data_IF_436837954733
#
_entry.id   IF_436837954733
#
_cell.length_a   1.000
_cell.length_b   1.000
_cell.length_c   1.000
_cell.angle_alpha   90.00
_cell.angle_beta   90.00
_cell.angle_gamma   90.00
#
_symmetry.space_group_name_H-M   'P 1'
#
loop_
_entity.id
_entity.type
_entity.pdbx_description
1 polymer ?
#
# COMPACT_ATOMS: atom_id res chain seq x y z
N UNK A 1 -0.81 11.14 -13.37
CA UNK A 1 -0.41 9.64 -13.45
C UNK A 1 -0.88 9.06 -11.98
N UNK A 2 -1.50 7.66 -12.56
CA UNK A 2 -2.70 7.43 -11.38
C UNK A 2 -1.02 6.83 -10.38
N UNK A 3 -1.23 6.47 -9.24
CA UNK A 3 -0.14 6.23 -8.20
C UNK A 3 -0.86 5.11 -7.40
N UNK A 4 -0.08 4.21 -6.88
CA UNK A 4 -0.29 3.23 -5.99
C UNK A 4 0.61 2.92 -5.47
N UNK A 5 0.46 2.89 -3.85
CA UNK A 5 1.72 2.61 -2.30
C UNK A 5 1.02 1.92 -1.88
N UNK A 6 1.83 1.08 -1.55
CA UNK A 6 1.26 0.26 0.48
C UNK A 6 2.08 0.99 1.39
N UNK A 7 1.35 1.29 2.23
CA UNK A 7 1.47 2.08 3.62
C UNK A 7 1.61 0.54 4.83
N UNK A 8 2.74 0.49 5.29
CA UNK A 8 2.24 -0.27 6.21
C UNK A 8 2.78 -0.09 7.70
N UNK A 9 2.36 0.12 8.49
CA UNK A 9 2.78 0.78 10.20
C UNK A 9 2.04 -0.53 11.61
N UNK A 10 2.87 -0.42 12.22
CA UNK A 10 2.42 -1.32 13.29
C UNK A 10 3.96 -1.19 14.60
N UNK A 11 3.99 -2.07 15.27
CA UNK A 11 4.95 -2.63 16.04
C UNK A 11 6.35 -2.71 15.53
N UNK A 12 7.85 -2.41 16.18
CA UNK A 12 8.84 -2.60 15.11
C UNK A 12 9.41 -4.02 14.66
N UNK A 13 8.78 -4.83 16.09
CA UNK A 13 9.04 -6.23 15.73
C UNK A 13 8.79 -6.83 14.23
N UNK A 14 7.19 -6.67 14.36
CA UNK A 14 6.44 -6.69 13.33
C UNK A 14 6.63 -6.72 11.85
N UNK A 15 7.09 -5.33 11.75
CA UNK A 15 7.62 -4.65 10.93
C UNK A 15 8.88 -5.31 10.18
N UNK A 16 9.85 -5.24 10.87
CA UNK A 16 10.93 -6.39 10.44
C UNK A 16 10.56 -7.58 9.69
N UNK A 17 9.96 -8.29 10.27
CA UNK A 17 9.84 -10.04 9.66
C UNK A 17 9.45 -9.32 8.17
N UNK A 18 8.18 -8.26 7.95
CA UNK A 18 7.51 -8.03 6.82
C UNK A 18 8.38 -7.40 6.02
N UNK A 19 9.12 -6.35 6.23
CA UNK A 19 10.00 -5.40 5.66
C UNK A 19 11.43 -6.58 4.74
N UNK A 20 11.56 -7.63 5.49
CA UNK A 20 12.53 -8.74 5.20
C UNK A 20 12.04 -9.62 4.00
N UNK A 21 10.23 -10.19 4.19
CA UNK A 21 9.96 -10.69 3.32
C UNK A 21 8.90 -10.09 1.42
N UNK A 22 9.52 -8.62 1.73
CA UNK A 22 8.91 -7.83 0.46
C UNK A 22 9.26 -7.99 -0.78
N UNK A 23 8.67 -8.06 -1.76
CA UNK A 23 9.08 -8.15 -3.01
C UNK A 23 10.75 -6.99 -3.62
N UNK A 24 10.28 -5.58 -2.98
CA UNK A 24 11.21 -4.47 -3.22
C UNK A 24 11.29 -3.79 -1.87
N UNK A 25 12.49 -3.09 -1.64
CA UNK A 25 12.42 -2.26 -0.52
C UNK A 25 11.84 -1.11 -0.50
N UNK A 26 11.39 -1.10 1.01
CA UNK A 26 10.56 0.52 1.10
C UNK A 26 11.01 1.67 0.54
N UNK A 27 10.72 2.73 -0.37
CA UNK A 27 11.10 3.71 -0.68
C UNK A 27 10.71 5.29 0.14
N UNK A 28 10.51 4.90 1.53
CA UNK A 28 10.30 5.53 3.10
C UNK A 28 9.73 5.45 3.77
N UNK A 29 10.70 5.05 5.18
CA UNK A 29 10.70 4.76 6.55
C UNK A 29 9.97 6.25 7.56
N UNK A 30 9.66 5.89 8.30
CA UNK A 30 8.98 6.64 9.76
C UNK A 30 9.54 5.77 10.92
N UNK A 31 9.80 6.38 12.08
CA UNK A 31 9.84 5.92 13.42
C UNK A 31 8.95 6.12 14.38
N UNK A 32 8.47 5.49 15.22
CA UNK A 32 8.06 6.03 16.27
C UNK A 32 8.89 7.19 16.99
N UNK A 33 7.61 8.51 17.30
CA UNK A 33 8.56 9.43 17.63
C UNK A 33 8.98 10.56 17.02
N UNK A 34 8.45 10.33 15.81
CA UNK A 34 8.81 10.92 14.61
C UNK A 34 8.36 12.07 14.67
N UNK A 35 8.50 13.52 14.12
CA UNK A 35 7.30 14.89 13.54
C UNK A 35 6.89 14.68 12.37
N UNK A 36 5.83 14.63 12.30
CA UNK A 36 5.08 14.75 10.97
C UNK A 36 4.93 16.58 10.81
N UNK A 37 5.00 16.76 9.25
CA UNK A 37 4.95 18.04 8.73
C UNK A 37 3.75 18.92 9.19
N UNK A 38 3.13 18.23 9.98
CA UNK A 38 1.91 18.83 10.92
C UNK A 38 2.33 19.44 12.02
N UNK A 39 3.07 18.88 12.42
CA UNK A 39 3.86 19.02 14.06
C UNK A 39 3.60 18.14 15.49
N UNK A 40 2.32 16.98 14.54
CA UNK A 40 2.27 15.78 15.65
C UNK A 40 3.04 14.85 15.03
N UNK A 41 3.55 14.06 16.43
CA UNK A 41 3.98 13.18 16.55
C UNK A 41 3.38 11.66 16.08
N UNK A 42 4.34 11.08 15.25
CA UNK A 42 3.96 9.47 15.26
C UNK A 42 4.05 8.70 16.32
N UNK A 43 2.86 7.80 15.99
CA UNK A 43 2.97 7.41 17.76
C UNK A 43 3.35 5.19 17.16
N UNK A 44 3.34 5.62 15.92
CA UNK A 44 4.00 3.98 15.49
C UNK A 44 4.91 4.11 14.32
N UNK A 45 5.78 3.29 14.03
CA UNK A 45 6.75 3.24 13.38
C UNK A 45 6.15 2.67 11.78
N UNK A 46 6.76 2.51 10.62
CA UNK A 46 5.86 1.85 9.60
C UNK A 46 6.95 2.89 8.46
N UNK A 47 6.11 2.09 6.86
CA UNK A 47 7.02 2.71 5.98
C UNK A 47 6.22 2.36 4.70
N UNK A 48 6.57 3.05 3.61
CA UNK A 48 6.27 2.59 2.19
C UNK A 48 6.72 2.62 1.06
N UNK A 49 5.77 1.30 0.82
CA UNK A 49 6.55 0.86 -0.30
C UNK A 49 5.90 0.94 -1.84
N UNK A 50 6.77 1.67 -3.20
CA UNK A 50 5.74 1.81 -4.07
C UNK A 50 5.67 0.62 -4.82
N UNK A 51 4.13 0.57 -5.35
CA UNK A 51 3.58 -0.79 -6.60
C UNK A 51 4.13 -0.29 -7.96
N UNK A 52 3.47 1.29 -7.97
CA UNK A 52 3.47 1.85 -9.52
C UNK A 52 2.77 3.03 -9.99
N UNK A 53 3.39 3.34 -11.12
CA UNK A 53 2.82 4.90 -11.34
C UNK A 53 2.21 4.64 -13.08
N UNK A 54 1.23 5.06 -13.09
CA UNK A 54 1.00 4.62 -14.41
C UNK A 54 -0.47 5.37 -15.22
N UNK A 55 0.00 5.82 -16.20
CA UNK A 55 -1.34 6.82 -17.03
C UNK A 55 -2.35 5.57 -17.04
N UNK A 56 -2.56 3.63 -17.76
CA UNK A 56 -3.73 3.91 -18.18
C UNK A 56 -4.27 2.70 -16.69
N UNK A 57 -5.17 3.56 -16.05
CA UNK A 57 -5.48 2.76 -14.69
C UNK A 57 -5.50 0.87 -14.90
N UNK A 58 -5.76 0.25 -15.73
CA UNK A 58 -5.66 -0.86 -15.73
C UNK A 58 -4.29 -1.49 -15.96
N UNK A 59 -3.33 -1.24 -16.68
CA UNK A 59 -1.56 -1.61 -16.30
C UNK A 59 -1.43 -1.33 -14.50
N UNK A 60 -1.98 -0.29 -13.83
CA UNK A 60 -1.61 0.11 -12.83
C UNK A 60 -2.42 -1.18 -11.82
N UNK A 61 -3.46 -1.60 -12.19
CA UNK A 61 -4.42 -2.85 -11.69
C UNK A 61 -3.51 -4.01 -11.59
N UNK A 62 -2.89 -3.83 -12.83
CA UNK A 62 -1.86 -5.39 -13.28
C UNK A 62 -0.80 -5.27 -12.14
N UNK A 63 0.39 -4.15 -11.94
CA UNK A 63 1.28 -4.31 -11.18
C UNK A 63 0.57 -4.23 -9.79
N UNK A 64 -0.61 -3.92 -9.05
CA UNK A 64 -1.13 -4.33 -7.98
C UNK A 64 -1.23 -5.64 -7.73
N UNK A 65 -1.89 -6.28 -8.78
CA UNK A 65 -2.54 -7.57 -8.55
C UNK A 65 -1.00 -8.52 -8.68
N UNK A 66 0.22 -8.23 -9.41
CA UNK A 66 1.34 -8.79 -9.63
C UNK A 66 1.94 -8.20 -8.62
N UNK A 67 2.12 -7.69 -7.44
CA UNK A 67 2.86 -7.07 -6.59
C UNK A 67 2.05 -7.82 -5.10
N UNK A 68 1.23 -8.07 -5.17
CA UNK A 68 -0.08 -8.49 -4.26
C UNK A 68 0.10 -10.07 -4.72
N UNK A 69 0.25 -10.82 -5.44
CA UNK A 69 0.65 -12.16 -5.92
C UNK A 69 1.90 -12.54 -4.99
N UNK A 70 3.14 -11.99 -5.86
CA UNK A 70 4.71 -11.63 -5.38
C UNK A 70 4.64 -12.07 -3.77
N UNK A 71 3.95 -11.31 -2.86
CA UNK A 71 3.80 -11.11 -1.52
C UNK A 71 3.25 -12.09 -1.19
N UNK A 72 2.16 -12.28 -1.39
CA UNK A 72 1.48 -14.08 -0.84
C UNK A 72 1.99 -14.87 -1.02
N UNK A 73 2.63 -15.45 -2.68
CA UNK A 73 3.68 -16.64 -2.56
C UNK A 73 4.98 -16.59 -1.65
N UNK A 74 5.26 -15.75 -1.38
CA UNK A 74 6.34 -15.74 -0.08
C UNK A 74 6.11 -15.33 1.07
N UNK A 75 4.77 -15.77 1.18
CA UNK A 75 3.95 -16.09 2.73
C UNK A 75 3.43 -14.60 3.59
N UNK A 76 3.67 -13.55 3.33
CA UNK A 76 3.52 -12.30 3.40
C UNK A 76 1.70 -11.71 3.92
N UNK A 77 1.21 -12.06 5.06
CA UNK A 77 0.19 -11.70 5.01
C UNK A 77 0.29 -10.27 6.48
N UNK A 78 -0.76 -9.33 6.39
CA UNK A 78 -0.89 -8.42 7.03
C UNK A 78 -2.27 -8.25 8.03
N UNK A 79 -2.80 -9.42 7.86
CA UNK A 79 -3.62 -10.11 8.85
C UNK A 79 -3.15 -10.57 10.54
N UNK A 80 -2.17 -9.46 11.34
CA UNK A 80 -1.69 -9.49 12.36
C UNK A 80 -2.03 -8.48 13.55
N UNK A 81 -2.43 -8.50 14.61
CA UNK A 81 -2.81 -7.44 15.46
C UNK A 81 -1.49 -6.73 16.04
N UNK A 82 -0.22 -6.62 15.21
CA UNK A 82 0.74 -5.86 15.52
C UNK A 82 1.32 -5.07 14.16
N UNK A 83 0.69 -5.16 12.81
CA UNK A 83 0.99 -3.99 12.08
C UNK A 83 -0.60 -4.45 11.28
N UNK A 84 -0.76 -3.15 10.78
CA UNK A 84 -1.54 -2.94 10.05
C UNK A 84 -1.16 -2.18 8.28
N UNK A 85 -1.87 -2.91 7.43
CA UNK A 85 -1.87 -2.26 5.57
C UNK A 85 -2.87 -2.01 5.10
N UNK A 86 -2.20 -0.81 4.08
CA UNK A 86 -3.15 0.36 3.73
C UNK A 86 -2.41 0.05 1.99
N UNK A 87 -3.26 -0.30 1.37
CA UNK A 87 -3.22 0.24 -0.10
C UNK A 87 -3.85 1.34 -0.64
N UNK A 88 -2.97 2.48 -0.95
CA UNK A 88 -2.96 3.72 -1.55
C UNK A 88 -3.12 3.76 -2.94
N UNK A 89 -4.50 4.12 -3.39
CA UNK A 89 -4.13 4.27 -4.80
C UNK A 89 -4.76 6.03 -5.11
N UNK A 90 -3.95 6.82 -5.50
CA UNK A 90 -4.23 7.63 -5.83
C UNK A 90 -4.50 8.50 -7.44
N UNK A 91 -5.32 9.14 -7.59
CA UNK A 91 -5.71 9.71 -8.93
C UNK A 91 -5.45 11.28 -9.48
N UNK A 92 -4.62 11.56 -9.30
CA UNK A 92 -4.47 13.28 -9.56
C UNK A 92 -4.79 13.73 -11.05
N UNK A 93 -6.16 13.72 -10.83
CA UNK A 93 -6.85 14.46 -12.39
C UNK A 93 -6.60 16.09 -12.30
N UNK A 94 -6.45 16.88 -13.11
CA UNK A 94 -6.44 18.20 -13.31
C UNK A 94 -8.15 18.08 -13.35
N UNK A 95 -8.45 19.70 -13.24
CA UNK A 95 -10.22 19.88 -13.12
C UNK A 95 -10.39 19.73 -14.92
N UNK A 96 -11.58 19.26 -14.89
CA UNK A 96 -11.92 18.83 -16.39
C UNK A 96 -11.54 17.81 -17.07
N UNK A 97 -10.06 17.22 -16.55
CA UNK A 97 -10.03 15.26 -17.07
C UNK A 97 -11.18 14.44 -17.00
N UNK A 98 -11.29 13.71 -17.79
CA UNK A 98 -11.88 12.09 -17.38
C UNK A 98 -11.36 11.03 -16.25
N UNK A 99 -12.49 11.23 -15.43
CA UNK A 99 -11.84 10.68 -14.33
C UNK A 99 -11.83 9.19 -14.66
N UNK A 100 -10.49 8.85 -14.32
CA UNK A 100 -9.87 7.44 -14.13
C UNK A 100 -10.99 6.54 -13.43
N UNK A 101 -11.31 5.08 -14.28
CA UNK A 101 -12.02 4.36 -13.44
C UNK A 101 -10.90 2.79 -13.33
N UNK A 102 -11.38 2.25 -12.60
CA UNK A 102 -10.42 0.69 -11.59
C UNK A 102 -11.32 0.28 -11.27
N UNK A 103 -11.98 -0.77 -12.16
CA UNK A 103 -12.64 -2.15 -11.78
C UNK A 103 -12.05 -2.98 -10.78
N UNK A 104 -11.98 -3.08 -9.83
CA UNK A 104 -12.08 -4.43 -8.63
C UNK A 104 -12.69 -5.88 -8.69
N UNK A 105 -12.22 -6.66 -9.46
CA UNK A 105 -12.89 -7.80 -9.80
C UNK A 105 -13.25 -8.36 -7.99
N UNK A 106 -14.15 -9.19 -8.28
CA UNK A 106 -14.23 -9.94 -6.67
C UNK A 106 -13.03 -10.49 -6.11
N UNK A 107 -11.94 -11.32 -6.88
CA UNK A 107 -10.78 -11.69 -6.71
C UNK A 107 -9.94 -10.85 -6.08
N UNK A 108 -10.31 -9.70 -6.90
CA UNK A 108 -8.85 -8.73 -6.09
C UNK A 108 -9.55 -8.90 -4.86
N UNK A 109 -11.09 -8.24 -4.15
CA UNK A 109 -10.99 -7.88 -2.94
C UNK A 109 -10.87 -8.78 -2.32
N UNK A 110 -11.19 -10.42 -2.54
CA UNK A 110 -10.97 -11.38 -1.64
C UNK A 110 -9.64 -11.37 -1.18
N UNK A 111 -8.40 -11.29 -2.45
CA UNK A 111 -6.81 -10.88 -2.07
C UNK A 111 -6.60 -9.94 -1.24
N UNK A 112 -7.12 -8.71 -1.17
CA UNK A 112 -6.97 -7.82 -0.12
C UNK A 112 -7.87 -8.43 1.40
N UNK A 113 -9.00 -9.08 1.41
CA UNK A 113 -9.39 -9.74 2.94
C UNK A 113 -8.44 -10.54 3.56
N UNK A 114 -8.11 -11.31 2.48
CA UNK A 114 -7.18 -12.48 3.09
C UNK A 114 -5.81 -11.97 3.17
N UNK A 115 -5.17 -10.80 2.87
CA UNK A 115 -4.04 -10.85 3.04
C UNK A 115 -4.11 -9.71 4.21
N UNK A 116 -5.22 -8.95 4.70
CA UNK A 116 -5.27 -8.01 5.74
C UNK A 116 -4.90 -6.81 5.34
N UNK A 117 -5.45 -6.32 4.09
CA UNK A 117 -5.16 -4.90 3.54
C UNK A 117 -6.11 -4.03 3.53
N UNK A 118 -6.09 -3.09 3.93
CA UNK A 118 -7.28 -1.61 3.91
C UNK A 118 -7.23 -1.59 2.32
N UNK A 119 -8.29 -0.62 1.97
CA UNK A 119 -7.93 -0.25 0.63
C UNK A 119 -8.90 1.14 0.56
N UNK A 120 -7.93 2.26 0.33
CA UNK A 120 -8.30 3.98 0.44
C UNK A 120 -7.35 4.36 -1.04
N UNK A 121 -8.81 5.08 -1.74
CA UNK A 121 -8.93 5.78 -2.39
C UNK A 121 -8.77 7.22 -2.61
N UNK A 122 -8.12 7.88 -3.39
CA UNK A 122 -7.95 9.28 -3.63
C UNK A 122 -8.11 9.93 -4.85
N UNK A 123 -9.15 10.71 -5.27
CA UNK A 123 -8.79 11.31 -6.26
C UNK A 123 -9.14 12.48 -6.37
#
# INVERSE_FOLDING_TARGET
>A
MNIATLKVHGDDDGLADIRDGLPTEPHGDWQKGDVKPDGRVRIDSGFYVAIGTEQDPNELLKQIRFYLGECSARGIHFERSDVDAELRISFPCDQGASTPSIDFSLADMTMLVEMGINLSITA
#
